data_IF_304990178837
#
_entry.id   IF_304990178837
#
_cell.length_a   1.000
_cell.length_b   1.000
_cell.length_c   1.000
_cell.angle_alpha   90.00
_cell.angle_beta   90.00
_cell.angle_gamma   90.00
#
_symmetry.space_group_name_H-M   'P 1'
#
loop_
_entity.id
_entity.type
_entity.pdbx_description
1 polymer ?
#
# COMPACT_ATOMS: atom_id res chain seq x y z
N UNK A 1 9.88 12.14 -18.56
CA UNK A 1 9.97 11.17 -19.36
C UNK A 1 8.34 11.22 -19.94
N UNK A 2 8.57 10.23 -21.34
CA UNK A 2 6.98 10.31 -21.81
C UNK A 2 6.18 9.28 -21.53
N UNK A 3 5.13 9.38 -20.70
CA UNK A 3 4.22 8.29 -20.37
C UNK A 3 3.87 8.01 -21.95
N UNK A 4 4.38 6.52 -22.08
CA UNK A 4 4.27 6.20 -23.19
C UNK A 4 3.60 4.70 -22.94
N UNK A 5 2.07 4.54 -23.36
CA UNK A 5 2.23 2.80 -23.04
C UNK A 5 3.32 2.14 -24.04
N UNK A 6 3.62 1.25 -24.08
CA UNK A 6 4.59 -0.04 -24.74
C UNK A 6 4.62 0.05 -26.41
N UNK A 7 4.56 1.08 -26.72
CA UNK A 7 4.54 1.26 -28.71
C UNK A 7 4.20 -0.02 -29.02
N UNK A 8 5.28 -1.27 -28.72
CA UNK A 8 5.06 -2.25 -28.75
C UNK A 8 4.82 -3.24 -27.57
N UNK A 9 4.51 -4.62 -27.41
CA UNK A 9 4.49 -5.44 -27.02
C UNK A 9 6.13 -5.14 -25.96
N UNK A 10 5.99 -4.56 -24.85
CA UNK A 10 7.13 -4.73 -24.11
C UNK A 10 7.88 -6.51 -24.19
N UNK A 11 8.77 -6.84 -24.04
CA UNK A 11 9.25 -7.75 -24.10
C UNK A 11 9.00 -8.26 -22.56
N UNK A 12 7.86 -8.82 -22.24
CA UNK A 12 7.38 -8.86 -21.28
C UNK A 12 8.03 -10.47 -20.94
N UNK A 13 9.00 -11.04 -21.44
CA UNK A 13 8.84 -12.47 -21.32
C UNK A 13 10.07 -12.65 -21.44
N UNK A 14 11.31 -12.24 -21.79
CA UNK A 14 12.82 -12.70 -22.49
C UNK A 14 13.61 -12.06 -21.20
N UNK A 15 13.93 -11.14 -20.52
CA UNK A 15 14.27 -10.40 -19.55
C UNK A 15 13.51 -10.70 -18.12
N UNK A 16 14.63 -11.76 -16.98
CA UNK A 16 14.26 -11.83 -15.95
C UNK A 16 13.54 -10.52 -14.69
N UNK A 17 12.60 -10.56 -14.14
CA UNK A 17 12.64 -9.52 -13.74
C UNK A 17 13.33 -8.96 -12.68
N UNK A 18 13.00 -7.49 -12.14
CA UNK A 18 13.69 -6.58 -11.34
C UNK A 18 13.85 -7.27 -10.13
N UNK A 19 14.66 -7.27 -8.69
CA UNK A 19 14.63 -8.02 -7.56
C UNK A 19 14.87 -6.95 -6.52
N UNK A 20 14.51 -6.78 -5.79
CA UNK A 20 14.72 -5.93 -4.31
C UNK A 20 14.92 -6.95 -3.41
N UNK A 21 15.86 -6.86 -2.40
CA UNK A 21 16.74 -7.96 -1.70
C UNK A 21 16.87 -7.25 -0.80
N UNK A 22 16.63 -7.95 0.37
CA UNK A 22 16.81 -7.46 1.84
C UNK A 22 18.33 -7.88 2.20
N UNK A 23 19.52 -7.01 2.33
CA UNK A 23 20.76 -7.47 2.48
C UNK A 23 21.41 -8.35 3.78
N UNK A 24 20.71 -8.48 4.61
CA UNK A 24 21.06 -9.76 5.82
C UNK A 24 20.32 -10.85 5.70
N UNK A 25 20.29 -11.41 4.58
CA UNK A 25 19.48 -12.67 4.58
C UNK A 25 20.47 -12.82 3.35
N UNK A 26 20.51 -14.43 3.49
CA UNK A 26 21.23 -15.37 2.39
C UNK A 26 20.50 -14.99 0.86
N UNK A 27 21.21 -15.16 -0.32
CA UNK A 27 20.58 -14.42 -1.40
C UNK A 27 19.74 -15.59 -1.91
N UNK A 28 19.37 -16.62 -1.47
CA UNK A 28 18.11 -17.36 -2.03
C UNK A 28 16.61 -17.15 -1.11
N UNK A 29 16.79 -16.48 -0.07
CA UNK A 29 16.38 -15.95 0.89
C UNK A 29 15.77 -14.42 0.87
N UNK A 30 16.59 -14.11 0.45
CA UNK A 30 16.89 -12.04 0.47
C UNK A 30 15.98 -11.36 -0.19
N UNK A 31 14.80 -12.36 -1.64
CA UNK A 31 14.01 -11.83 -2.14
C UNK A 31 12.72 -10.97 -1.29
N UNK A 32 12.60 -9.15 -1.34
CA UNK A 32 11.72 -8.73 -0.86
C UNK A 32 10.22 -8.73 -2.14
N UNK A 33 10.98 -7.91 -2.93
CA UNK A 33 10.26 -8.06 -4.25
C UNK A 33 10.36 -8.02 -5.58
N UNK A 34 9.76 -8.44 -6.78
CA UNK A 34 10.04 -8.61 -7.57
C UNK A 34 9.03 -7.92 -8.86
N UNK A 35 9.36 -7.01 -9.90
CA UNK A 35 9.03 -6.03 -10.34
C UNK A 35 9.23 -6.52 -12.15
N UNK A 36 7.86 -6.85 -13.10
CA UNK A 36 8.33 -6.83 -14.30
C UNK A 36 9.09 -5.22 -15.22
N UNK A 37 9.99 -5.42 -16.14
CA UNK A 37 10.19 -4.56 -17.02
C UNK A 37 9.14 -3.86 -18.05
N UNK A 38 8.63 -3.04 -17.59
CA UNK A 38 7.66 -2.42 -18.58
C UNK A 38 7.63 -0.76 -18.81
N UNK A 39 8.60 -0.01 -17.52
CA UNK A 39 9.20 1.02 -18.56
C UNK A 39 10.30 1.33 -19.35
N UNK A 40 10.02 1.59 -20.48
CA UNK A 40 11.00 1.82 -21.48
C UNK A 40 11.85 3.08 -21.49
N UNK A 41 13.34 2.66 -21.47
CA UNK A 41 14.43 4.06 -21.67
C UNK A 41 14.52 4.24 -23.04
N UNK A 42 14.01 4.94 -23.44
CA UNK A 42 14.21 5.97 -25.18
C UNK A 42 15.99 6.63 -24.58
N UNK A 43 17.20 5.78 -25.23
CA UNK A 43 17.73 6.51 -25.54
C UNK A 43 17.59 7.75 -26.60
N UNK A 44 17.89 8.79 -26.41
CA UNK A 44 18.05 9.92 -27.04
C UNK A 44 18.97 9.75 -28.56
N UNK A 45 18.51 10.10 -29.65
CA UNK A 45 19.14 10.33 -30.64
C UNK A 45 19.60 9.22 -31.52
N UNK A 46 19.25 7.95 -31.46
CA UNK A 46 19.32 6.94 -32.66
C UNK A 46 18.17 6.88 -33.30
N UNK A 47 17.95 6.21 -34.88
CA UNK A 47 16.86 5.92 -34.94
C UNK A 47 16.46 4.06 -35.21
N UNK A 48 17.65 3.35 -35.08
CA UNK A 48 17.64 2.15 -34.15
C UNK A 48 17.55 1.76 -33.49
N UNK A 49 17.14 2.24 -31.93
CA UNK A 49 17.78 1.70 -30.73
C UNK A 49 16.45 0.14 -30.26
N UNK A 50 17.59 -0.42 -29.70
CA UNK A 50 17.71 -1.09 -28.68
C UNK A 50 16.75 -0.77 -27.79
N UNK A 51 15.27 -0.94 -27.01
CA UNK A 51 14.68 -0.38 -26.32
C UNK A 51 15.56 -0.83 -24.80
N UNK A 52 15.51 -0.11 -23.47
CA UNK A 52 16.34 -0.83 -22.51
C UNK A 52 14.66 -1.00 -22.13
N UNK A 53 14.48 -2.02 -21.37
CA UNK A 53 13.08 -1.92 -20.48
C UNK A 53 13.69 -1.92 -18.40
N UNK A 54 12.83 -1.51 -17.69
CA UNK A 54 13.21 -1.30 -16.30
C UNK A 54 11.66 -0.74 -15.44
N UNK A 55 12.20 -0.72 -14.58
CA UNK A 55 10.53 -0.40 -13.78
C UNK A 55 11.01 1.18 -13.11
N UNK A 56 9.44 2.05 -13.04
CA UNK A 56 10.25 3.13 -12.19
C UNK A 56 10.65 3.38 -11.03
N UNK A 57 11.59 4.23 -10.53
CA UNK A 57 12.30 4.15 -9.24
C UNK A 57 11.47 4.40 -8.54
N UNK A 58 10.77 5.78 -8.31
CA UNK A 58 9.60 6.31 -7.59
C UNK A 58 8.85 5.38 -6.88
N UNK A 59 8.24 4.47 -7.99
CA UNK A 59 7.41 3.48 -7.66
C UNK A 59 8.07 2.13 -6.83
N UNK A 60 9.31 1.52 -6.97
CA UNK A 60 9.94 0.43 -6.34
C UNK A 60 10.21 1.38 -5.19
N UNK A 61 10.73 2.23 -4.70
CA UNK A 61 11.00 3.18 -3.71
C UNK A 61 9.75 3.14 -2.56
N UNK A 62 8.76 3.88 -3.33
CA UNK A 62 7.30 3.68 -2.49
C UNK A 62 7.36 2.66 -1.69
N UNK A 63 7.00 0.97 -2.84
CA UNK A 63 6.59 0.20 -2.25
C UNK A 63 7.89 -0.08 -1.07
N UNK A 64 8.70 -0.06 -0.98
CA UNK A 64 10.12 -0.43 -0.33
C UNK A 64 9.50 0.64 1.32
N UNK A 65 9.78 1.58 0.78
CA UNK A 65 8.93 2.43 2.03
C UNK A 65 7.99 1.76 3.07
N UNK A 66 7.06 1.39 2.22
CA UNK A 66 6.01 0.90 2.39
C UNK A 66 6.56 -0.37 3.74
N UNK A 67 7.10 -1.57 3.26
CA UNK A 67 7.22 -2.94 3.85
C UNK A 67 8.39 -2.57 4.87
N UNK A 68 8.32 -1.47 5.35
CA UNK A 68 9.57 -0.44 6.00
C UNK A 68 8.51 0.58 7.14
N UNK A 69 7.60 0.03 7.05
CA UNK A 69 6.97 1.22 8.11
C UNK A 69 6.79 2.12 7.83
N UNK A 70 6.65 2.60 6.43
CA UNK A 70 7.19 4.18 5.70
C UNK A 70 8.21 4.96 5.85
N UNK A 71 9.47 4.00 6.18
CA UNK A 71 10.77 4.31 6.79
C UNK A 71 10.98 5.90 4.95
N UNK A 72 11.19 6.87 5.55
CA UNK A 72 11.59 7.87 4.52
C UNK A 72 12.86 8.10 4.17
N UNK A 73 13.84 7.03 5.10
CA UNK A 73 15.35 7.27 5.13
C UNK A 73 15.81 6.27 3.69
N UNK A 74 14.85 5.39 3.70
CA UNK A 74 15.18 3.93 2.55
C UNK A 74 15.62 4.44 1.34
N UNK A 75 16.34 3.24 0.89
CA UNK A 75 17.14 4.03 -0.14
C UNK A 75 17.55 1.96 -0.60
N UNK A 76 17.64 2.32 -2.40
CA UNK A 76 17.90 1.47 -3.21
C UNK A 76 19.62 1.57 -3.03
N UNK A 77 20.15 0.34 -3.33
CA UNK A 77 21.96 0.43 -3.37
C UNK A 77 22.06 -0.69 -4.58
N UNK A 78 23.19 -0.49 -5.21
CA UNK A 78 23.61 -1.73 -6.20
C UNK A 78 24.49 -2.66 -5.94
N UNK A 79 24.87 -2.36 -4.34
CA UNK A 79 25.72 -3.42 -3.59
C UNK A 79 25.05 -3.92 -2.68
N UNK A 80 25.39 -4.71 -2.01
CA UNK A 80 25.19 -5.62 -0.52
C UNK A 80 25.02 -5.20 0.41
N UNK A 81 26.35 -3.98 0.59
CA UNK A 81 27.04 -3.09 1.60
C UNK A 81 26.24 -1.82 1.64
N UNK A 82 25.25 -1.24 0.72
CA UNK A 82 24.59 -0.12 0.66
C UNK A 82 25.90 1.21 0.28
N UNK A 83 26.86 1.09 -0.16
CA UNK A 83 28.13 1.68 -0.43
C UNK A 83 27.74 2.47 -2.13
N UNK A 84 26.81 1.71 -2.79
CA UNK A 84 26.37 2.52 -4.14
C UNK A 84 25.26 2.55 -4.42
N UNK A 85 24.66 3.90 -3.62
CA UNK A 85 23.24 4.23 -3.43
C UNK A 85 23.07 3.99 -4.84
N UNK A 86 21.41 4.12 -5.36
CA UNK A 86 20.84 4.22 -6.52
C UNK A 86 21.06 5.83 -6.76
N UNK A 87 21.60 6.46 -7.58
CA UNK A 87 21.49 8.08 -7.73
C UNK A 87 20.74 8.70 -9.09
N UNK A 88 19.80 7.71 -9.25
CA UNK A 88 18.78 7.73 -10.15
C UNK A 88 17.42 8.88 -9.52
N UNK A 89 17.17 10.13 -10.48
CA UNK A 89 15.73 10.92 -9.86
C UNK A 89 14.62 9.75 -9.67
N UNK A 90 13.77 10.34 -8.60
CA UNK A 90 12.54 9.33 -8.66
C UNK A 90 11.97 9.03 -9.65
N UNK A 91 11.66 9.98 -10.82
CA UNK A 91 11.04 9.36 -11.91
C UNK A 91 12.03 8.63 -12.95
N UNK A 92 13.11 8.26 -12.39
CA UNK A 92 14.13 7.61 -13.33
C UNK A 92 13.59 6.13 -13.00
N UNK A 93 14.34 5.30 -13.69
CA UNK A 93 14.05 4.00 -14.50
C UNK A 93 14.97 3.11 -14.03
N UNK A 94 14.84 2.09 -13.00
CA UNK A 94 15.80 1.45 -12.85
C UNK A 94 15.75 0.25 -13.75
N UNK A 95 17.19 -0.62 -14.18
CA UNK A 95 17.38 -1.30 -15.60
C UNK A 95 18.27 -2.63 -15.16
N UNK A 96 19.05 -2.30 -13.71
CA UNK A 96 19.62 -3.65 -13.67
C UNK A 96 18.65 -4.26 -13.12
N UNK A 97 19.27 -5.60 -12.94
CA UNK A 97 18.33 -6.90 -12.55
C UNK A 97 18.23 -6.65 -10.83
N UNK A 98 18.90 -7.00 -9.96
CA UNK A 98 19.05 -6.68 -8.84
C UNK A 98 18.83 -5.14 -7.95
N UNK A 99 18.72 -4.81 -6.79
CA UNK A 99 18.84 -3.45 -6.11
C UNK A 99 18.53 -4.33 -4.37
N UNK A 100 19.25 -3.75 -3.40
CA UNK A 100 19.43 -3.74 -2.19
C UNK A 100 18.94 -2.82 -1.70
N UNK A 101 17.74 -3.32 -0.92
CA UNK A 101 16.84 -2.26 0.23
C UNK A 101 17.78 -1.76 1.87
N UNK A 102 18.40 -0.60 1.69
CA UNK A 102 19.50 -0.07 3.13
C UNK A 102 17.80 0.58 3.78
N UNK A 103 17.54 0.61 4.92
CA UNK A 103 17.24 1.60 5.79
C UNK A 103 18.25 1.67 6.97
N UNK A 104 18.12 3.13 6.74
CA UNK A 104 19.44 3.78 7.70
C UNK A 104 18.68 3.40 9.15
N UNK A 105 19.35 2.95 10.03
CA UNK A 105 18.36 3.03 11.58
C UNK A 105 18.90 4.80 12.26
N UNK A 106 17.72 5.05 12.22
CA UNK A 106 17.85 6.60 12.37
C UNK A 106 18.20 6.60 14.13
N UNK A 107 19.20 7.37 14.95
CA UNK A 107 19.54 7.43 16.10
C UNK A 107 18.25 7.87 16.50
N UNK A 108 17.12 6.69 17.27
CA UNK A 108 15.16 6.80 17.33
C UNK A 108 15.53 6.28 18.98
N UNK A 109 15.42 7.32 19.68
CA UNK A 109 15.15 7.03 20.79
C UNK A 109 15.71 6.28 21.93
N UNK A 110 17.05 6.63 22.11
CA UNK A 110 18.22 6.23 23.87
C UNK A 110 16.76 6.70 24.98
N UNK A 111 15.74 6.29 24.91
CA UNK A 111 15.27 6.17 26.41
C UNK A 111 14.87 4.93 26.12
N UNK A 112 15.50 3.42 26.27
CA UNK A 112 15.59 2.59 27.21
C UNK A 112 16.54 2.35 28.04
N UNK A 113 16.79 3.33 29.09
CA UNK A 113 18.05 3.50 30.36
C UNK A 113 18.01 2.37 31.02
N UNK A 114 18.35 1.03 30.83
CA UNK A 114 19.71 0.46 31.52
C UNK A 114 20.49 -0.54 31.09
N UNK A 115 21.54 -0.14 30.02
CA UNK A 115 22.58 -0.66 29.81
C UNK A 115 23.50 0.64 29.32
N UNK A 116 24.37 0.63 30.49
CA UNK A 116 25.75 1.22 30.43
C UNK A 116 26.75 1.23 29.44
N UNK A 117 26.77 1.48 28.29
CA UNK A 117 27.81 1.01 27.43
C UNK A 117 28.12 2.15 26.55
N UNK A 118 28.95 2.60 26.50
CA UNK A 118 29.66 3.24 25.95
C UNK A 118 29.92 3.13 24.44
N UNK A 119 30.17 4.09 23.11
CA UNK A 119 29.82 3.98 21.63
C UNK A 119 30.86 2.98 21.25
N UNK A 120 31.01 1.22 21.40
CA UNK A 120 31.66 0.79 20.44
C UNK A 120 30.65 0.47 19.33
N UNK A 121 31.43 1.09 18.13
CA UNK A 121 31.58 0.40 17.01
C UNK A 121 31.17 -1.12 17.20
N UNK A 122 29.43 -1.49 16.89
CA UNK A 122 29.40 -2.22 15.99
C UNK A 122 28.08 -3.98 16.21
N UNK A 123 27.37 -3.16 17.36
CA UNK A 123 26.14 -4.69 17.53
C UNK A 123 24.96 -4.16 17.05
N UNK A 124 24.43 -2.81 16.91
CA UNK A 124 23.17 -2.43 16.75
C UNK A 124 23.04 -2.85 14.60
N UNK A 125 24.32 -2.76 14.70
CA UNK A 125 23.87 -3.12 12.80
C UNK A 125 24.36 -4.78 12.30
N UNK A 126 24.38 -4.95 13.47
CA UNK A 126 24.11 -6.63 12.97
C UNK A 126 22.23 -7.37 12.69
N UNK A 127 21.47 -6.75 13.34
CA UNK A 127 20.60 -7.40 13.26
C UNK A 127 19.53 -7.02 11.55
N UNK A 128 18.93 -8.06 11.19
CA UNK A 128 18.30 -7.41 9.70
C UNK A 128 17.41 -6.40 10.15
N UNK A 129 16.74 -5.48 9.27
CA UNK A 129 15.47 -4.21 9.64
C UNK A 129 14.50 -5.23 9.40
N UNK A 130 13.61 -4.68 10.51
CA UNK A 130 12.61 -5.27 10.22
C UNK A 130 11.56 -5.34 9.21
N UNK A 131 10.65 -6.37 8.71
CA UNK A 131 9.89 -5.96 7.75
C UNK A 131 8.35 -6.17 8.12
N UNK A 132 7.13 -5.60 7.49
CA UNK A 132 5.77 -5.49 7.36
C UNK A 132 5.69 -6.30 6.31
N UNK A 133 5.16 -7.23 7.06
CA UNK A 133 4.82 -8.54 6.07
C UNK A 133 3.27 -8.56 5.28
N UNK A 134 2.69 -7.69 5.65
CA UNK A 134 0.99 -7.87 5.94
C UNK A 134 0.27 -6.35 5.96
N UNK A 135 -0.71 -6.63 4.90
CA UNK A 135 -1.31 -4.73 5.19
C UNK A 135 -2.29 -4.80 6.30
N UNK A 136 -2.50 -5.79 7.01
CA UNK A 136 -3.22 -5.29 8.51
C UNK A 136 -2.10 -4.77 9.67
N UNK A 137 -0.80 -5.15 9.02
CA UNK A 137 0.08 -4.63 9.91
C UNK A 137 0.71 -3.38 10.11
N UNK A 138 0.61 -2.69 8.51
CA UNK A 138 0.74 -1.48 8.59
C UNK A 138 0.47 -0.72 8.95
N UNK A 139 0.69 0.51 9.48
CA UNK A 139 -0.06 2.18 9.96
C UNK A 139 0.30 2.98 8.70
N UNK A 140 -0.83 3.65 8.35
CA UNK A 140 -1.45 4.39 7.44
C UNK A 140 -0.70 5.86 7.64
N UNK A 141 0.68 6.22 6.65
CA UNK A 141 1.01 7.30 6.52
C UNK A 141 0.37 8.89 6.71
N UNK A 142 -0.75 9.44 7.48
CA UNK A 142 -1.59 10.38 7.45
C UNK A 142 -0.97 11.33 7.28
N UNK A 143 0.10 11.84 7.80
CA UNK A 143 0.70 12.85 6.99
C UNK A 143 2.34 12.66 7.05
N UNK A 144 2.92 11.46 5.90
CA UNK A 144 3.86 11.05 5.23
C UNK A 144 3.83 10.44 4.23
N UNK A 145 2.44 10.73 3.69
CA UNK A 145 2.38 10.19 1.98
C UNK A 145 3.43 11.10 1.20
N UNK A 146 4.36 10.21 -0.02
CA UNK A 146 5.66 10.69 -0.63
C UNK A 146 5.24 11.87 -1.19
N UNK A 147 6.06 12.86 -1.63
CA UNK A 147 5.36 14.16 -2.44
C UNK A 147 5.08 13.73 -3.59
N UNK A 148 5.37 12.86 -4.23
CA UNK A 148 5.06 12.55 -6.00
C UNK A 148 3.36 12.44 -6.05
N UNK A 149 2.58 11.63 -5.03
CA UNK A 149 1.64 11.29 -4.90
C UNK A 149 0.56 12.80 -3.89
N UNK A 150 1.03 13.47 -3.29
CA UNK A 150 0.30 14.90 -2.59
C UNK A 150 0.57 15.43 -3.84
N UNK A 151 1.40 15.56 -5.15
CA UNK A 151 1.34 16.66 -5.93
C UNK A 151 0.96 16.39 -7.43
N UNK A 152 0.08 15.62 -7.22
CA UNK A 152 -0.98 15.61 -8.68
C UNK A 152 -2.30 16.42 -8.72
N UNK A 153 -2.73 17.08 -9.31
CA UNK A 153 -3.87 18.03 -9.50
C UNK A 153 -4.62 16.37 -8.92
N UNK A 154 -5.33 16.81 -7.87
CA UNK A 154 -6.95 15.89 -7.63
C UNK A 154 -8.03 16.96 -8.11
N UNK A 155 -8.39 16.81 -9.06
CA UNK A 155 -9.95 17.80 -9.72
C UNK A 155 -10.54 18.19 -8.24
N UNK A 156 -10.95 19.81 -8.33
CA UNK A 156 -11.98 19.78 -7.13
C UNK A 156 -12.89 18.97 -7.09
N UNK A 157 -12.97 18.84 -6.08
CA UNK A 157 -15.07 17.77 -5.16
C UNK A 157 -16.17 18.42 -6.02
N UNK A 158 -15.99 19.50 -6.82
CA UNK A 158 -17.17 19.85 -6.88
C UNK A 158 -18.33 18.76 -7.74
N UNK A 159 -18.97 18.61 -6.96
CA UNK A 159 -20.17 17.96 -7.63
C UNK A 159 -20.30 16.71 -8.55
N UNK A 160 -19.07 16.15 -8.88
CA UNK A 160 -19.12 15.55 -9.88
C UNK A 160 -20.80 14.60 -10.07
N UNK A 161 -21.65 15.03 -11.36
CA UNK A 161 -22.25 13.58 -11.40
C UNK A 161 -21.81 12.27 -11.45
N UNK A 162 -22.18 11.15 -10.93
CA UNK A 162 -21.83 9.89 -10.70
C UNK A 162 -21.24 9.30 -12.42
N UNK A 163 -20.21 9.47 -12.53
CA UNK A 163 -19.61 9.45 -13.57
C UNK A 163 -19.51 7.51 -13.90
N UNK A 164 -20.23 6.83 -14.66
CA UNK A 164 -19.95 5.44 -14.52
C UNK A 164 -18.76 4.87 -15.03
N UNK A 165 -17.78 5.93 -15.17
CA UNK A 165 -17.00 5.63 -16.99
C UNK A 165 -15.62 4.89 -16.11
N UNK A 166 -14.98 3.80 -16.46
CA UNK A 166 -14.06 3.18 -16.49
C UNK A 166 -12.42 4.19 -16.19
N UNK A 167 -12.04 4.12 -15.55
CA UNK A 167 -10.85 4.97 -14.23
C UNK A 167 -9.60 4.83 -15.23
N UNK A 168 -9.53 3.94 -16.22
CA UNK A 168 -8.25 3.85 -17.07
C UNK A 168 -8.99 4.31 -18.03
N UNK A 169 -9.90 3.32 -18.99
CA UNK A 169 -10.30 3.66 -20.07
C UNK A 169 -11.39 4.35 -20.89
N UNK A 170 -11.99 4.90 -19.86
CA UNK A 170 -13.53 5.88 -20.09
C UNK A 170 -14.49 5.12 -20.43
N UNK A 171 -14.76 3.84 -20.66
CA UNK A 171 -16.28 3.03 -20.97
C UNK A 171 -17.00 3.02 -19.96
N UNK A 172 -18.90 2.85 -20.45
CA UNK A 172 -19.66 3.05 -19.67
C UNK A 172 -19.84 1.55 -18.77
N UNK A 173 -19.18 0.68 -19.17
CA UNK A 173 -19.80 -0.73 -18.83
C UNK A 173 -18.87 -1.34 -17.37
N UNK A 174 -19.06 -0.97 -16.58
CA UNK A 174 -17.93 -0.89 -15.56
C UNK A 174 -18.31 -1.37 -14.14
N UNK A 175 -17.87 -1.87 -13.00
CA UNK A 175 -17.95 -2.53 -11.74
C UNK A 175 -17.35 -1.80 -10.69
N UNK A 176 -17.81 -1.96 -9.67
CA UNK A 176 -17.17 -1.28 -8.33
C UNK A 176 -15.62 -1.58 -8.00
N UNK A 177 -14.89 -0.90 -8.19
CA UNK A 177 -13.57 -1.39 -7.29
C UNK A 177 -13.49 -0.95 -6.12
N UNK A 178 -13.04 -1.54 -4.99
CA UNK A 178 -12.92 -0.86 -4.35
C UNK A 178 -11.37 -0.70 -3.86
N UNK A 179 -10.66 0.83 -3.70
CA UNK A 179 -9.69 0.99 -3.34
C UNK A 179 -9.00 0.11 -2.28
N UNK A 180 -9.43 0.59 -0.74
CA UNK A 180 -9.67 -0.13 0.23
C UNK A 180 -10.39 -1.15 0.09
N UNK A 181 -10.17 -2.74 0.20
CA UNK A 181 -11.14 -3.73 0.06
C UNK A 181 -12.06 -4.15 1.75
N UNK A 182 -13.12 -4.42 1.28
CA UNK A 182 -14.41 -4.47 2.30
C UNK A 182 -13.81 -5.64 3.61
N UNK A 183 -12.52 -6.38 2.99
CA UNK A 183 -12.51 -7.37 4.01
C UNK A 183 -11.28 -6.44 4.91
N UNK A 184 -10.79 -5.69 4.83
CA UNK A 184 -10.25 -4.55 5.47
C UNK A 184 -10.39 -3.74 6.19
N UNK A 185 -12.01 -4.06 6.55
CA UNK A 185 -12.71 -2.99 7.71
C UNK A 185 -11.78 -2.64 8.89
N UNK A 186 -11.23 -4.17 9.52
CA UNK A 186 -10.74 -3.40 10.67
C UNK A 186 -9.38 -2.78 10.51
N UNK A 187 -8.67 -2.35 9.95
CA UNK A 187 -7.59 -1.96 9.06
C UNK A 187 -8.37 -0.52 8.96
N UNK A 188 -9.22 -0.42 8.04
CA UNK A 188 -9.79 0.66 7.95
C UNK A 188 -10.20 1.53 8.84
N UNK A 189 -10.60 1.18 9.82
CA UNK A 189 -11.11 1.71 11.68
C UNK A 189 -9.85 2.45 11.85
N UNK A 190 -8.97 1.21 12.36
CA UNK A 190 -8.08 1.68 13.02
C UNK A 190 -7.04 2.68 12.71
N UNK A 191 -6.76 2.54 11.00
CA UNK A 191 -6.11 4.16 10.81
C UNK A 191 -6.80 5.13 10.51
N UNK A 192 -8.28 4.92 11.10
CA UNK A 192 -8.99 6.43 10.86
C UNK A 192 -9.23 6.96 9.08
N UNK A 193 -9.23 5.83 8.55
CA UNK A 193 -9.57 6.34 6.74
C UNK A 193 -10.94 6.74 6.55
N UNK A 194 -11.57 7.16 7.51
CA UNK A 194 -12.83 7.67 7.59
C UNK A 194 -12.95 9.16 7.42
N UNK A 195 -11.62 9.60 7.87
CA UNK A 195 -11.23 11.16 7.80
C UNK A 195 -11.24 11.82 6.66
N UNK A 196 -10.84 10.88 5.58
CA UNK A 196 -10.57 11.19 4.16
C UNK A 196 -12.05 11.30 3.66
N UNK A 197 -13.08 10.61 4.18
CA UNK A 197 -14.30 10.68 3.21
C UNK A 197 -14.88 12.11 2.66
N UNK A 198 -15.09 12.44 1.60
CA UNK A 198 -15.08 13.97 0.92
C UNK A 198 -17.01 13.91 1.28
N UNK A 199 -17.73 13.15 1.05
CA UNK A 199 -18.83 13.01 1.11
C UNK A 199 -19.32 12.99 2.92
N UNK A 200 -19.66 13.92 3.71
CA UNK A 200 -20.38 13.64 4.82
C UNK A 200 -21.53 13.14 5.24
N UNK A 201 -21.71 11.86 4.40
CA UNK A 201 -23.16 11.12 4.80
C UNK A 201 -22.93 10.31 5.88
N UNK A 202 -23.80 9.82 6.01
CA UNK A 202 -24.09 8.53 7.06
C UNK A 202 -23.03 7.28 7.23
N UNK A 203 -22.85 7.08 6.09
CA UNK A 203 -21.63 5.72 6.09
C UNK A 203 -20.50 6.42 5.62
N UNK A 204 -19.33 5.88 7.16
CA UNK A 204 -17.69 6.25 7.19
C UNK A 204 -17.19 5.13 7.03
N UNK A 205 -17.69 3.62 6.41
CA UNK A 205 -16.90 2.67 6.56
C UNK A 205 -16.54 2.61 5.16
N UNK A 206 -15.54 1.14 4.62
CA UNK A 206 -15.07 1.10 3.65
C UNK A 206 -16.07 0.73 2.46
N UNK A 207 -17.18 0.98 2.57
CA UNK A 207 -18.61 1.20 1.99
C UNK A 207 -18.70 2.21 1.04
N UNK A 208 -18.12 3.65 1.01
CA UNK A 208 -18.11 4.97 1.19
C UNK A 208 -17.87 5.45 -0.71
N UNK A 209 -18.51 5.57 -1.04
CA UNK A 209 -18.22 5.61 -2.04
C UNK A 209 -16.92 6.38 -2.54
N UNK A 210 -16.11 7.65 -1.71
CA UNK A 210 -15.11 7.96 -2.41
C UNK A 210 -13.87 6.64 -2.19
N UNK A 211 -14.21 5.38 -1.50
CA UNK A 211 -13.24 4.42 -1.51
C UNK A 211 -13.27 3.52 -2.94
N UNK A 212 -14.31 4.22 -3.79
CA UNK A 212 -14.60 3.12 -4.93
C UNK A 212 -13.97 3.81 -6.31
N UNK A 213 -13.72 3.42 -6.91
CA UNK A 213 -13.46 3.48 -8.55
C UNK A 213 -14.31 2.48 -9.21
N UNK A 214 -14.77 3.14 -10.41
CA UNK A 214 -15.19 1.88 -11.53
C UNK A 214 -14.13 1.51 -12.49
N UNK A 215 -14.14 0.20 -12.66
CA UNK A 215 -13.20 -0.78 -14.06
C UNK A 215 -14.22 -1.53 -14.91
N UNK A 216 -13.42 -1.90 -15.83
CA UNK A 216 -13.99 -2.80 -16.53
C UNK A 216 -13.87 -4.09 -15.99
N UNK A 217 -14.93 -5.24 -16.41
CA UNK A 217 -14.60 -6.12 -15.68
C UNK A 217 -13.59 -7.21 -15.23
N UNK A 218 -12.82 -7.52 -16.72
CA UNK A 218 -11.38 -7.84 -16.99
C UNK A 218 -10.19 -7.15 -16.48
N UNK A 219 -10.21 -5.79 -16.13
CA UNK A 219 -9.63 -4.64 -15.38
C UNK A 219 -9.69 -4.91 -13.65
N UNK A 220 -11.32 -5.12 -13.94
CA UNK A 220 -11.37 -5.62 -12.08
C UNK A 220 -10.92 -6.46 -11.55
N UNK A 221 -10.84 -7.54 -12.35
CA UNK A 221 -9.86 -8.78 -12.07
C UNK A 221 -8.80 -8.70 -11.46
N UNK A 222 -7.95 -7.85 -12.74
CA UNK A 222 -6.64 -8.04 -12.76
C UNK A 222 -6.31 -7.22 -11.36
N UNK A 223 -7.10 -5.87 -10.80
CA UNK A 223 -6.77 -5.18 -9.75
C UNK A 223 -6.98 -5.37 -8.91
N UNK A 224 -8.13 -6.62 -8.53
CA UNK A 224 -8.85 -7.54 -7.41
C UNK A 224 -7.11 -8.53 -7.03
N UNK A 225 -6.61 -8.95 -7.89
CA UNK A 225 -5.77 -10.33 -8.02
C UNK A 225 -4.41 -9.44 -7.57
N UNK A 226 -4.50 -7.58 -7.25
CA UNK A 226 -3.07 -7.50 -6.92
C UNK A 226 -2.32 -7.14 -7.99
N UNK A 227 -2.68 -7.41 -9.40
CA UNK A 227 -1.68 -7.68 -10.63
C UNK A 227 -1.16 -5.90 -10.96
N UNK A 228 -1.88 -4.71 -11.04
CA UNK A 228 -1.29 -3.30 -11.02
C UNK A 228 -2.04 -2.69 -9.74
N UNK A 229 -1.77 -1.24 -9.79
CA UNK A 229 -2.33 -0.44 -9.11
C UNK A 229 -2.01 0.95 -9.83
N UNK A 230 -2.92 1.93 -9.52
CA UNK A 230 -2.88 3.02 -10.49
C UNK A 230 -1.22 4.15 -9.23
N UNK A 231 -0.10 4.49 -9.77
CA UNK A 231 0.80 5.42 -9.39
C UNK A 231 0.95 6.59 -9.91
N UNK A 232 1.46 7.49 -9.13
CA UNK A 232 2.17 9.01 -9.95
C UNK A 232 3.37 8.86 -10.90
N UNK A 233 3.61 9.20 -11.65
CA UNK A 233 4.43 9.18 -12.45
C UNK A 233 4.85 10.97 -12.92
N UNK A 234 5.70 11.43 -13.34
CA UNK A 234 5.95 12.42 -13.96
C UNK A 234 5.95 12.47 -15.62
N UNK A 235 5.35 13.63 -15.84
CA UNK A 235 4.49 14.04 -16.95
C UNK A 235 5.38 15.14 -17.82
N UNK A 236 4.84 15.61 -18.54
CA UNK A 236 5.41 16.91 -19.71
C UNK A 236 4.38 18.20 -18.64
N UNK A 237 2.81 17.52 -17.71
CA UNK A 237 2.49 18.43 -16.92
C UNK A 237 2.14 18.26 -15.95
N UNK A 238 3.07 17.67 -15.25
CA UNK A 238 3.11 17.22 -13.62
C UNK A 238 2.91 15.91 -13.49
N UNK A 239 2.94 15.47 -12.10
CA UNK A 239 2.90 14.02 -11.70
C UNK A 239 1.35 13.42 -12.03
N UNK A 240 1.38 12.86 -13.19
CA UNK A 240 -0.19 12.20 -13.59
C UNK A 240 -0.09 10.47 -12.50
N UNK A 241 -1.55 10.06 -12.29
CA UNK A 241 -1.78 9.04 -12.31
C UNK A 241 -1.76 7.68 -13.19
N UNK A 242 -1.40 6.61 -13.33
CA UNK A 242 -1.20 5.89 -14.53
C UNK A 242 -1.29 4.29 -13.99
N UNK A 243 -2.09 3.63 -14.77
CA UNK A 243 -1.45 2.12 -14.08
C UNK A 243 -0.19 1.85 -14.42
N UNK A 244 -0.01 0.86 -13.26
CA UNK A 244 1.29 -0.11 -13.33
C UNK A 244 0.89 -0.92 -12.69
N UNK A 245 1.61 -1.80 -13.83
CA UNK A 245 1.47 -3.63 -13.26
C UNK A 245 2.87 -3.87 -13.06
N UNK A 246 2.38 -4.68 -11.59
CA UNK A 246 3.58 -4.78 -10.43
C UNK A 246 3.54 -6.23 -9.91
N UNK A 247 2.76 -7.28 -10.77
CA UNK A 247 2.80 -8.70 -10.90
C UNK A 247 3.89 -9.12 -11.93
N UNK A 248 4.19 -10.01 -12.16
CA UNK A 248 5.35 -10.78 -12.76
C UNK A 248 4.58 -11.99 -13.42
N UNK A 249 3.16 -12.55 -13.50
CA UNK A 249 2.59 -13.14 -13.51
C UNK A 249 2.33 -13.30 -15.44
N UNK A 250 2.66 -14.90 -16.01
CA UNK A 250 2.48 -15.11 -17.12
C UNK A 250 1.35 -14.82 -17.67
N UNK A 251 0.13 -14.95 -17.13
CA UNK A 251 -1.14 -14.33 -17.56
C UNK A 251 -1.49 -13.36 -17.90
N UNK A 252 -0.66 -12.10 -16.93
CA UNK A 252 -1.11 -10.99 -17.33
C UNK A 252 -0.03 -10.17 -18.28
N UNK A 253 0.51 -10.92 -19.21
CA UNK A 253 1.41 -10.07 -20.60
C UNK A 253 0.68 -9.24 -21.56
N UNK A 254 -0.51 -9.89 -22.13
CA UNK A 254 -1.34 -8.67 -22.96
C UNK A 254 -2.47 -7.89 -22.24
N UNK A 255 -2.32 -7.78 -21.07
CA UNK A 255 -3.03 -6.28 -20.01
C UNK A 255 -2.20 -5.74 -19.97
N UNK A 256 -1.03 -6.65 -19.36
CA UNK A 256 0.24 -5.36 -18.72
C UNK A 256 0.54 -4.24 -20.10
N UNK A 257 1.05 -5.33 -21.26
CA UNK A 257 1.63 -4.68 -22.77
C UNK A 257 0.24 -3.65 -22.61
N UNK A 258 -0.91 -3.59 -22.69
CA UNK A 258 -2.24 -2.66 -23.00
C UNK A 258 -2.36 -1.64 -21.97
N UNK A 259 -2.00 -1.69 -20.92
CA UNK A 259 -2.98 -0.67 -20.13
C UNK A 259 -1.73 -0.40 -18.99
N UNK A 260 -0.60 -0.83 -18.61
CA UNK A 260 0.56 -0.01 -18.26
C UNK A 260 1.01 0.92 -19.08
N UNK A 261 1.34 2.09 -17.81
CA UNK A 261 1.47 3.97 -18.01
C UNK A 261 0.18 4.24 -18.51
N UNK A 262 -0.59 3.79 -19.14
CA UNK A 262 -1.80 4.09 -19.31
C UNK A 262 -2.36 5.46 -18.46
N UNK A 263 -2.62 6.33 -18.59
CA UNK A 263 -3.63 7.56 -17.66
C UNK A 263 -4.40 7.36 -17.26
N UNK A 264 -4.97 7.59 -16.04
CA UNK A 264 -6.56 7.48 -15.81
C UNK A 264 -7.19 8.65 -16.22
N UNK A 265 -8.23 8.34 -16.92
CA UNK A 265 -9.34 8.74 -17.84
C UNK A 265 -9.79 9.89 -16.98
N UNK A 266 -10.79 9.82 -15.27
CA UNK A 266 -10.91 11.12 -14.62
C UNK A 266 -10.66 10.50 -13.56
N UNK A 267 -9.91 11.61 -12.51
CA UNK A 267 -9.84 10.71 -10.66
C UNK A 267 -10.52 11.99 -9.90
N UNK A 268 -11.47 12.99 -10.05
CA UNK A 268 -12.39 14.08 -9.86
C UNK A 268 -12.81 13.32 -8.13
N UNK A 269 -12.79 12.21 -7.92
CA UNK A 269 -13.52 11.65 -6.94
C UNK A 269 -12.75 11.08 -5.62
N UNK A 270 -11.44 10.32 -6.15
CA UNK A 270 -10.68 9.93 -5.43
C UNK A 270 -9.69 10.89 -4.40
N UNK A 271 -9.68 10.08 -3.03
CA UNK A 271 -8.42 10.68 -2.60
C UNK A 271 -7.51 10.38 -2.30
N UNK A 272 -5.93 10.84 -2.25
CA UNK A 272 -4.62 10.08 -2.83
C UNK A 272 -4.46 8.96 -1.98
N UNK A 273 -4.96 9.37 -0.43
CA UNK A 273 -4.85 8.28 0.88
C UNK A 273 -5.94 7.09 0.63
N UNK A 274 -6.51 6.77 -0.05
CA UNK A 274 -7.18 5.56 -0.61
C UNK A 274 -6.49 5.18 -1.86
N UNK A 275 -5.35 5.53 -2.57
CA UNK A 275 -5.16 5.27 -3.35
C UNK A 275 -3.86 4.63 -3.08
N UNK A 276 -3.38 5.19 -2.35
CA UNK A 276 -1.98 4.82 -1.80
C UNK A 276 -2.40 4.04 -0.51
N UNK A 277 -3.54 3.73 -0.40
CA UNK A 277 -3.60 2.58 0.44
C UNK A 277 -4.20 1.08 -0.46
N UNK A 278 -4.39 2.00 -1.43
CA UNK A 278 -4.75 0.78 -2.59
C UNK A 278 -3.46 0.10 -2.73
N UNK A 279 -2.17 1.17 -3.51
CA UNK A 279 -0.99 0.90 -3.61
C UNK A 279 -0.11 -0.39 -2.74
N UNK A 280 -0.21 0.11 -1.35
CA UNK A 280 0.13 -0.74 -0.22
C UNK A 280 -0.56 -2.09 -0.06
N UNK A 281 -1.86 -2.13 -0.17
CA UNK A 281 -2.43 -3.55 -0.62
C UNK A 281 -1.73 -4.52 -1.38
N UNK A 282 -1.66 -3.73 -2.68
CA UNK A 282 -0.91 -4.22 -3.80
C UNK A 282 0.65 -5.25 -3.66
N UNK A 283 1.44 -4.16 -3.13
CA UNK A 283 2.19 -4.40 -2.39
C UNK A 283 2.42 -5.88 -1.35
N UNK A 284 1.70 -5.66 -0.25
CA UNK A 284 1.42 -6.98 0.40
C UNK A 284 1.26 -8.14 -0.05
N UNK A 285 0.70 -8.01 -1.63
CA UNK A 285 0.26 -9.35 -2.01
C UNK A 285 1.83 -9.70 -2.63
N UNK A 286 3.01 -9.19 -3.04
CA UNK A 286 3.74 -9.15 -3.44
C UNK A 286 4.64 -9.68 -2.66
N UNK A 287 4.97 -9.31 -1.76
CA UNK A 287 5.70 -9.71 -0.77
C UNK A 287 5.79 -11.57 -0.28
N UNK A 288 5.10 -12.17 -0.54
CA UNK A 288 4.15 -13.30 0.24
C UNK A 288 5.67 -14.59 0.40
N UNK A 289 6.65 -14.32 -0.57
CA UNK A 289 7.71 -15.36 -0.88
C UNK A 289 8.60 -15.50 0.13
N UNK A 290 8.88 -13.90 0.29
CA UNK A 290 10.00 -13.26 1.93
C UNK A 290 9.31 -14.20 3.00
N UNK A 291 7.80 -13.99 3.24
CA UNK A 291 7.48 -14.50 4.38
C UNK A 291 7.19 -15.69 4.67
N UNK A 292 7.63 -16.84 3.69
CA UNK A 292 7.84 -18.14 3.90
C UNK A 292 8.66 -18.67 4.67
N UNK A 293 9.18 -17.94 5.27
CA UNK A 293 10.15 -18.53 6.66
C UNK A 293 10.16 -17.82 7.60
N UNK A 294 11.08 -17.92 8.61
CA UNK A 294 11.65 -17.01 10.05
C UNK A 294 12.19 -15.91 9.49
N UNK A 295 11.21 -15.14 9.83
CA UNK A 295 12.35 -13.65 9.61
C UNK A 295 12.06 -12.64 10.75
N UNK A 296 12.47 -11.58 10.89
CA UNK A 296 12.72 -10.54 11.75
C UNK A 296 11.34 -9.71 11.04
N UNK A 297 10.40 -9.41 11.68
CA UNK A 297 8.94 -8.64 11.66
C UNK A 297 8.89 -7.87 11.93
N UNK A 298 7.60 -6.97 11.68
CA UNK A 298 7.12 -5.68 12.03
C UNK A 298 5.86 -5.95 12.70
N UNK A 299 5.07 -5.97 13.76
CA UNK A 299 3.62 -6.06 13.90
C UNK A 299 3.07 -4.78 14.32
N UNK A 300 2.09 -4.73 14.63
CA UNK A 300 1.33 -3.64 15.10
C UNK A 300 0.49 -4.47 16.58
N UNK A 301 0.47 -4.04 17.50
CA UNK A 301 -0.15 -4.13 19.23
C UNK A 301 -0.56 -3.28 20.00
N UNK A 302 -1.76 -3.54 20.56
CA UNK A 302 -2.11 -2.66 21.50
C UNK A 302 -1.25 -2.11 22.08
N UNK A 303 -0.69 -1.03 22.59
CA UNK A 303 0.20 -0.54 23.79
C UNK A 303 -0.07 1.19 23.94
N UNK A 304 1.06 0.95 24.31
CA UNK A 304 0.91 2.85 24.32
C UNK A 304 2.10 3.41 23.71
N UNK A 305 2.12 4.72 23.43
CA UNK A 305 2.67 5.94 22.83
C UNK A 305 3.62 6.51 23.74
N UNK A 306 4.11 7.17 23.70
CA UNK A 306 5.38 8.33 24.42
C UNK A 306 4.36 9.08 25.18
N UNK A 307 3.29 9.10 25.33
CA UNK A 307 2.38 9.92 25.99
C UNK A 307 1.89 9.11 26.54
N UNK A 308 1.73 7.97 26.77
CA UNK A 308 1.12 7.03 27.71
C UNK A 308 -0.15 6.59 27.34
N UNK A 309 -0.73 6.96 25.96
CA UNK A 309 -1.78 6.90 25.45
C UNK A 309 -2.59 5.83 24.87
N UNK A 310 -2.97 5.13 25.26
CA UNK A 310 -3.28 3.37 24.61
C UNK A 310 -3.42 3.39 23.06
N UNK A 311 -2.54 3.03 22.50
CA UNK A 311 -2.80 3.02 20.66
C UNK A 311 -2.21 1.86 20.38
N UNK A 312 -2.18 1.75 19.09
CA UNK A 312 -1.47 0.62 17.97
C UNK A 312 0.00 1.26 18.27
N UNK A 313 1.37 0.21 18.47
CA UNK A 313 2.38 0.23 17.85
C UNK A 313 2.80 -0.55 17.38
N UNK A 314 3.78 -0.36 16.51
CA UNK A 314 4.66 -1.13 15.96
C UNK A 314 5.92 -2.13 17.20
N UNK A 315 5.72 -3.13 17.09
CA UNK A 315 6.80 -4.10 17.94
C UNK A 315 7.38 -4.98 16.86
N UNK A 316 8.86 -5.54 16.76
CA UNK A 316 10.00 -6.44 16.20
C UNK A 316 9.82 -7.83 16.92
N UNK A 317 9.38 -8.62 16.21
CA UNK A 317 9.47 -9.81 16.42
C UNK A 317 10.70 -10.87 15.59
N UNK A 318 10.96 -12.52 15.69
CA UNK A 318 11.56 -13.37 14.97
C UNK A 318 10.19 -14.00 15.06
N UNK A 319 9.71 -14.32 13.91
CA UNK A 319 8.20 -14.84 13.80
C UNK A 319 8.19 -15.79 12.45
N UNK A 320 7.61 -17.06 12.38
CA UNK A 320 7.13 -18.25 11.34
C UNK A 320 5.78 -17.62 10.75
N UNK A 321 5.90 -18.09 9.49
CA UNK A 321 4.57 -17.55 9.06
C UNK A 321 3.46 -18.12 9.63
N UNK A 322 3.66 -19.57 10.72
CA UNK A 322 2.59 -19.63 11.51
C UNK A 322 2.17 -19.39 12.53
N UNK A 323 3.32 -18.54 12.55
CA UNK A 323 3.16 -17.46 13.83
C UNK A 323 2.83 -16.50 13.95
N UNK A 324 3.13 -15.81 12.62
CA UNK A 324 1.96 -14.35 12.22
C UNK A 324 0.88 -14.98 11.94
N UNK A 325 0.40 -16.17 11.61
CA UNK A 325 -1.00 -16.18 11.23
C UNK A 325 -1.71 -16.71 12.88
N UNK A 326 -1.30 -17.42 13.65
CA UNK A 326 -1.70 -17.68 14.98
C UNK A 326 -1.89 -16.29 15.92
N UNK A 327 -0.94 -15.74 15.10
CA UNK A 327 -1.26 -13.96 16.01
C UNK A 327 -2.53 -13.08 15.57
N UNK A 328 -2.58 -13.33 14.21
CA UNK A 328 -3.76 -12.70 13.77
C UNK A 328 -5.13 -13.60 13.94
N UNK A 329 -5.14 -14.58 13.99
CA UNK A 329 -6.25 -15.46 14.20
C UNK A 329 -6.95 -15.02 15.92
N UNK A 330 -5.54 -14.85 17.07
CA UNK A 330 -5.75 -14.44 18.22
C UNK A 330 -6.43 -13.33 17.88
N UNK A 331 -6.13 -12.04 17.21
CA UNK A 331 -5.99 -10.41 17.66
C UNK A 331 -7.74 -10.77 16.83
N UNK A 332 -8.27 -11.53 15.55
CA UNK A 332 -9.43 -11.19 15.03
C UNK A 332 -10.49 -12.29 16.00
N UNK A 333 -9.94 -12.95 16.85
CA UNK A 333 -10.81 -13.33 17.99
C UNK A 333 -10.55 -12.55 19.23
N UNK A 334 -10.36 -11.41 19.54
CA UNK A 334 -10.33 -10.74 21.15
C UNK A 334 -11.71 -9.88 20.68
N UNK A 335 -12.31 -9.96 21.58
CA UNK A 335 -13.45 -8.83 21.55
C UNK A 335 -12.97 -7.50 21.58
N UNK A 336 -14.20 -6.91 20.36
CA UNK A 336 -14.33 -5.69 20.41
C UNK A 336 -13.89 -4.37 20.98
N UNK A 337 -13.98 -4.58 22.05
CA UNK A 337 -13.89 -3.81 23.31
C UNK A 337 -12.36 -3.46 23.68
N UNK A 338 -11.64 -4.79 23.58
CA UNK A 338 -9.86 -4.92 23.34
C UNK A 338 -9.27 -4.22 22.59
N UNK A 339 -9.75 -4.65 21.20
CA UNK A 339 -9.08 -4.01 20.12
C UNK A 339 -9.30 -2.48 19.82
N UNK A 340 -10.23 -1.85 20.14
CA UNK A 340 -10.68 -0.24 20.07
C UNK A 340 -10.31 -0.31 21.74
N UNK A 341 -9.11 0.50 21.79
CA UNK A 341 -8.37 0.88 22.71
C UNK A 341 -9.14 1.90 23.75
N UNK A 342 -10.01 1.10 24.37
CA UNK A 342 -10.87 1.69 25.21
C UNK A 342 -10.17 2.31 26.82
N UNK A 343 -9.95 3.82 26.30
CA UNK A 343 -10.57 4.56 27.00
C UNK A 343 -9.73 5.94 26.43
N UNK A 344 -10.67 6.26 25.78
CA UNK A 344 -10.74 8.00 25.31
C UNK A 344 -12.46 8.43 25.98
N UNK A 345 -12.26 8.72 26.78
CA UNK A 345 -13.59 9.28 27.40
C UNK A 345 -14.82 10.35 26.33
N UNK A 346 -15.75 9.92 25.77
CA UNK A 346 -16.80 9.98 24.83
C UNK A 346 -18.20 9.01 25.69
N UNK A 347 -18.46 9.74 26.99
CA UNK A 347 -19.73 9.05 27.20
C UNK A 347 -20.74 9.45 25.88
N UNK A 348 -21.01 8.33 25.54
CA UNK A 348 -22.93 8.13 24.36
C UNK A 348 -23.41 8.35 25.32
N UNK A 349 -24.17 9.24 25.93
CA UNK A 349 -25.26 9.23 26.50
C UNK A 349 -26.43 8.69 25.41
N UNK A 350 -26.99 7.23 25.76
CA UNK A 350 -28.21 6.97 25.12
C UNK A 350 -29.33 7.37 25.90
N UNK A 351 -29.91 8.17 24.39
CA UNK A 351 -30.89 8.74 23.88
C UNK A 351 -32.15 7.60 24.09
N UNK A 352 -32.54 7.20 25.23
CA UNK A 352 -33.34 6.31 25.07
C UNK A 352 -35.16 7.04 25.09
N UNK A 353 -35.39 6.89 23.39
CA UNK A 353 -36.61 7.45 23.08
C UNK A 353 -37.72 6.79 23.82
N UNK A 354 -38.69 6.80 24.65
CA UNK A 354 -39.83 6.31 25.11
C UNK A 354 -40.52 4.95 23.77
N UNK A 355 -40.53 3.66 24.59
CA UNK A 355 -40.92 2.76 24.25
C UNK A 355 -42.25 3.08 24.94
N UNK A 356 -43.38 2.59 23.47
CA UNK A 356 -44.67 2.66 23.01
C UNK A 356 -45.45 1.43 23.77
N UNK A 357 -46.23 1.70 25.49
CA UNK A 357 -46.80 0.89 26.11
C UNK A 357 -47.91 0.29 24.96
N UNK A 358 -48.52 -1.09 24.89
CA UNK A 358 -49.20 -1.74 24.48
C UNK A 358 -50.12 -2.08 25.38
N UNK A 359 -51.41 -1.87 24.92
CA UNK A 359 -52.80 -1.85 25.54
C UNK A 359 -53.14 -3.40 25.82
N UNK A 360 -52.99 -4.32 26.68
CA UNK A 360 -54.51 -5.74 26.36
C UNK A 360 -55.56 -5.18 26.90
N UNK A 361 -56.70 -5.33 25.52
CA UNK A 361 -58.18 -5.33 25.57
C UNK A 361 -58.94 -5.69 24.42
N UNK A 362 -59.07 -6.61 24.43
CA UNK A 362 -60.13 -6.92 23.25
C UNK A 362 -60.17 -8.61 23.00
N UNK A 363 -61.55 -9.15 24.41
CA UNK A 363 -61.85 -10.48 24.00
C UNK A 363 -62.40 -10.73 22.40
N UNK A 364 -62.59 -12.19 22.19
CA UNK A 364 -63.47 -12.15 21.35
C UNK A 364 -64.79 -12.89 21.54
N UNK A 365 -65.99 -11.92 20.78
CA UNK A 365 -67.23 -12.31 20.69
C UNK A 365 -67.62 -12.90 19.10
N UNK A 366 -68.24 -14.53 19.02
CA UNK A 366 -69.57 -14.80 17.93
C UNK A 366 -69.24 -14.34 16.73
N UNK A 367 -69.07 -15.57 15.40
CA UNK A 367 -70.53 -16.11 15.12
C UNK A 367 -69.79 -17.39 14.58
#
# INVERSE_FOLDING_TARGET
MLLQPPRRAAPQCDEPPIIVRHPHYPEHQSTLLRFPRLDAVSRRDEVDCEYTYGVHHGTVLSACQIITGNASTAYLSRDHRGKMPVRLSYDGILTYGQYFLHVPQGESSATDTHSLSLPLSGIDDLHPFAVICDFEDWQFPHDGIPEAWASFESAPVVAASPTYNCALSGGLSTEPAYLVPHNQSSWFHQNRMGDYIANRGEDFGPGNASNICRLHKDLLKDFNCRAFALVPKMSRHGYRLVAHYLSTSDDLLYPANVFHNQEAYQLERYTVEYLYARFAYTIFGLIRTFTEQKRRVAVIEPGRNEFRLCTWVTKVYWMSPGQVAARRTQLANQPLKKRNLSESGINTERQHGPKPTANPDSEPGTT
#
